data_IF_325597474996
#
_entry.id   IF_325597474996
#
_cell.length_a   1.000
_cell.length_b   1.000
_cell.length_c   1.000
_cell.angle_alpha   90.00
_cell.angle_beta   90.00
_cell.angle_gamma   90.00
#
_symmetry.space_group_name_H-M   'P 1'
#
loop_
_entity.id
_entity.type
_entity.pdbx_description
1 polymer ?
#
# COMPACT_ATOMS: atom_id res chain seq x y z
N UNK A 1 14.56 -14.01 -23.85
CA UNK A 1 14.44 -13.34 -23.23
C UNK A 1 13.85 -13.44 -22.44
N UNK A 2 14.10 -13.14 -22.33
CA UNK A 2 13.66 -12.99 -21.40
C UNK A 2 12.56 -12.51 -20.97
N UNK A 3 12.56 -12.60 -20.73
CA UNK A 3 12.54 -12.06 -20.07
C UNK A 3 12.18 -11.80 -19.35
N UNK A 4 12.12 -11.98 -19.15
CA UNK A 4 11.47 -12.06 -18.51
C UNK A 4 10.90 -11.77 -17.07
N UNK A 5 11.12 -12.09 -17.63
CA UNK A 5 10.79 -12.26 -16.87
C UNK A 5 10.28 -11.76 -16.05
N UNK A 6 10.69 -12.42 -15.88
CA UNK A 6 10.28 -12.23 -15.62
C UNK A 6 9.82 -11.93 -14.79
N UNK A 7 10.53 -11.48 -14.95
CA UNK A 7 10.21 -11.19 -14.38
C UNK A 7 9.28 -11.05 -13.68
N UNK A 8 9.46 -11.21 -13.59
CA UNK A 8 8.63 -10.83 -13.50
C UNK A 8 8.39 -11.31 -12.42
N UNK A 9 8.14 -11.07 -12.76
CA UNK A 9 7.57 -11.67 -11.88
C UNK A 9 7.59 -10.92 -10.61
N UNK A 10 8.51 -11.06 -10.11
CA UNK A 10 8.59 -10.65 -8.69
C UNK A 10 8.21 -9.29 -8.49
N UNK A 11 6.72 -9.33 -8.76
CA UNK A 11 5.90 -8.45 -8.36
C UNK A 11 6.15 -7.68 -7.37
N UNK A 12 6.39 -8.02 -6.25
CA UNK A 12 6.92 -7.68 -5.31
C UNK A 12 7.39 -6.67 -5.36
N UNK A 13 7.84 -6.29 -6.10
CA UNK A 13 8.95 -5.26 -5.66
C UNK A 13 8.66 -4.06 -5.65
N UNK A 14 7.85 -3.71 -6.22
CA UNK A 14 7.01 -2.34 -6.28
C UNK A 14 5.67 -1.70 -6.49
N UNK A 15 5.11 -0.75 -5.31
CA UNK A 15 3.84 -0.93 -5.91
C UNK A 15 4.05 0.54 -6.98
N UNK A 16 2.59 0.42 -7.73
CA UNK A 16 2.39 1.23 -8.88
C UNK A 16 2.78 2.57 -8.61
N UNK A 17 1.84 3.16 -7.04
CA UNK A 17 1.50 4.43 -6.62
C UNK A 17 2.36 4.19 -4.90
N UNK A 18 2.35 5.03 -4.66
CA UNK A 18 2.49 5.13 -3.05
C UNK A 18 1.27 6.00 -2.44
N UNK A 19 0.81 6.03 -1.75
CA UNK A 19 -0.08 7.62 -1.21
C UNK A 19 0.56 7.32 0.81
N UNK A 20 0.94 8.90 0.77
CA UNK A 20 1.50 8.89 1.87
C UNK A 20 0.11 9.69 2.74
N UNK A 21 -0.06 8.86 3.59
CA UNK A 21 -1.22 9.57 4.19
C UNK A 21 -0.24 9.63 5.88
N UNK A 22 0.41 9.61 5.96
CA UNK A 22 1.20 9.90 7.56
C UNK A 22 0.31 10.82 7.81
N UNK A 23 0.35 11.18 9.36
CA UNK A 23 -0.10 12.37 10.23
C UNK A 23 -1.64 12.44 9.57
N UNK A 24 -2.45 11.37 9.31
CA UNK A 24 -3.75 11.58 8.59
C UNK A 24 -4.36 10.52 8.96
N UNK A 25 -5.71 10.92 10.12
CA UNK A 25 -6.40 10.20 10.84
C UNK A 25 -7.53 9.70 10.16
N UNK A 26 -7.69 8.14 9.89
CA UNK A 26 -8.79 7.75 9.34
C UNK A 26 -9.91 8.64 9.42
N UNK A 27 -11.03 8.61 8.69
CA UNK A 27 -11.20 7.96 7.14
C UNK A 27 -10.05 8.43 6.02
N UNK A 28 -9.15 9.25 6.88
CA UNK A 28 -8.24 9.70 5.22
C UNK A 28 -7.54 8.93 4.54
N UNK A 29 -6.77 8.24 4.83
CA UNK A 29 -5.54 6.66 4.03
C UNK A 29 -7.29 6.55 3.61
N UNK A 30 -8.21 5.82 3.78
CA UNK A 30 -9.19 5.09 3.26
C UNK A 30 -9.65 6.23 2.07
N UNK A 31 -10.07 7.25 2.11
CA UNK A 31 -10.83 8.24 1.39
C UNK A 31 -9.78 8.50 0.06
N UNK A 32 -8.32 8.60 0.65
CA UNK A 32 -7.19 8.90 -0.32
C UNK A 32 -7.05 7.48 -1.24
N UNK A 33 -7.00 6.30 -0.48
CA UNK A 33 -7.20 5.03 -1.39
C UNK A 33 -8.68 5.07 -2.28
N UNK A 34 -9.03 5.06 -2.24
CA UNK A 34 -10.60 5.34 -3.06
C UNK A 34 -10.62 6.14 -4.07
N UNK A 35 -10.32 7.13 -3.82
CA UNK A 35 -9.82 8.57 -4.67
C UNK A 35 -8.76 7.99 -5.98
N UNK A 36 -7.72 7.01 -5.30
CA UNK A 36 -6.48 6.99 -6.44
C UNK A 36 -6.73 5.50 -6.56
N UNK A 37 -7.41 4.55 -6.65
CA UNK A 37 -7.61 3.10 -7.01
C UNK A 37 -7.66 2.61 -8.53
N UNK A 38 -8.07 3.61 -9.17
CA UNK A 38 -8.21 3.93 -10.87
C UNK A 38 -6.93 4.01 -10.88
N UNK A 39 -6.23 5.10 -10.30
CA UNK A 39 -4.85 5.72 -11.45
C UNK A 39 -3.94 4.76 -11.56
N UNK A 40 -4.50 2.87 -10.86
CA UNK A 40 -3.56 1.92 -10.97
C UNK A 40 -3.97 1.09 -12.05
N UNK A 41 -3.50 0.00 -13.19
CA UNK A 41 -4.14 -0.60 -13.79
C UNK A 41 -4.79 -2.05 -12.25
N UNK A 42 -5.62 -2.81 -13.48
CA UNK A 42 -5.94 -3.84 -12.70
C UNK A 42 -5.06 -4.92 -12.14
N UNK A 43 -4.71 -5.35 -11.19
CA UNK A 43 -3.91 -6.44 -10.56
C UNK A 43 -2.42 -5.85 -10.42
N UNK A 44 -2.48 -4.21 -10.32
CA UNK A 44 -1.21 -3.56 -9.73
C UNK A 44 -1.87 -2.93 -8.35
N UNK A 45 -0.29 -2.51 -7.52
CA UNK A 45 -0.34 -2.65 -6.33
C UNK A 45 -0.72 -1.07 -5.73
N UNK A 46 -1.17 -0.93 -4.62
CA UNK A 46 -0.36 0.80 -4.08
C UNK A 46 -0.43 0.90 -2.88
N UNK A 47 0.34 1.13 -2.26
CA UNK A 47 1.03 1.31 -1.25
C UNK A 47 1.08 2.55 -0.46
N UNK A 48 -0.43 2.36 0.72
CA UNK A 48 -0.56 3.22 1.38
C UNK A 48 -0.21 3.39 3.05
N UNK A 49 0.51 4.43 3.15
CA UNK A 49 1.55 5.04 3.90
C UNK A 49 0.35 5.40 5.27
N UNK A 50 0.34 5.33 6.40
CA UNK A 50 -0.41 5.73 7.12
C UNK A 50 0.16 5.33 8.80
N UNK A 51 -0.34 5.84 9.99
CA UNK A 51 0.42 5.88 11.29
C UNK A 51 -0.94 6.22 12.22
N UNK A 52 -2.09 6.03 11.82
CA UNK A 52 -3.31 5.72 12.36
C UNK A 52 -3.65 4.20 12.85
N UNK A 53 -3.65 3.52 14.11
CA UNK A 53 -4.12 2.28 14.16
C UNK A 53 -5.13 2.27 13.40
N UNK A 54 -6.23 3.06 13.60
CA UNK A 54 -7.46 2.44 13.20
C UNK A 54 -7.48 1.70 11.55
N UNK A 55 -5.96 2.19 10.98
CA UNK A 55 -6.44 1.96 9.31
C UNK A 55 -5.81 0.13 9.39
N UNK A 56 -5.27 -0.36 10.31
CA UNK A 56 -4.93 -1.94 10.27
C UNK A 56 -6.30 -2.65 10.35
N UNK A 57 -7.18 -1.88 10.52
CA UNK A 57 -8.37 -2.64 10.74
C UNK A 57 -9.34 -2.17 9.68
N UNK A 58 -9.59 -0.97 9.14
CA UNK A 58 -9.86 -0.41 8.39
C UNK A 58 -9.52 -0.87 7.06
N UNK A 59 -8.78 -0.54 6.81
CA UNK A 59 -8.25 -0.76 5.27
C UNK A 59 -8.77 -2.18 4.72
N UNK A 60 -8.35 -3.60 5.96
CA UNK A 60 -8.76 -4.41 5.42
C UNK A 60 -10.00 -4.62 5.31
N UNK A 61 -11.00 -4.26 6.00
CA UNK A 61 -12.46 -4.32 5.78
C UNK A 61 -12.75 -3.38 4.40
N UNK A 62 -12.18 -2.08 4.37
CA UNK A 62 -12.68 -1.67 2.98
C UNK A 62 -11.99 -2.51 1.61
N UNK A 63 -11.14 -3.02 1.69
CA UNK A 63 -10.61 -4.03 0.93
C UNK A 63 -12.06 -4.81 0.40
N UNK A 64 -12.56 -5.89 1.46
CA UNK A 64 -13.43 -6.41 1.49
C UNK A 64 -14.52 -6.16 0.91
N UNK A 65 -15.05 -5.29 1.38
CA UNK A 65 -16.24 -4.47 0.91
C UNK A 65 -16.34 -3.95 -0.50
N UNK A 66 -14.85 -3.62 -0.79
CA UNK A 66 -15.16 -3.00 -2.24
C UNK A 66 -14.17 -4.02 -3.14
N UNK A 67 -14.04 -5.37 -2.68
CA UNK A 67 -13.83 -6.55 -3.39
C UNK A 67 -12.31 -5.94 -4.03
N UNK A 68 -11.50 -5.59 -3.55
CA UNK A 68 -9.89 -5.30 -3.79
C UNK A 68 -9.23 -6.03 -2.74
N UNK A 69 -7.96 -6.73 -3.39
CA UNK A 69 -7.59 -7.31 -2.21
C UNK A 69 -6.22 -6.73 -1.27
N UNK A 70 -6.28 -7.09 0.18
CA UNK A 70 -5.47 -6.66 0.72
C UNK A 70 -4.27 -7.70 1.19
N UNK A 71 -2.84 -7.03 0.78
CA UNK A 71 -1.88 -7.87 0.54
C UNK A 71 -1.52 -7.96 1.87
N UNK A 72 -1.12 -7.04 2.15
CA UNK A 72 0.23 -7.46 3.76
C UNK A 72 0.25 -5.96 4.53
N UNK A 73 0.81 -5.36 5.86
CA UNK A 73 0.37 -4.64 6.60
C UNK A 73 2.39 -4.72 7.19
N UNK A 74 3.05 -3.79 6.53
CA UNK A 74 4.49 -3.24 6.84
C UNK A 74 4.62 -2.47 8.16
N UNK A 75 5.43 -2.70 9.05
CA UNK A 75 5.99 -1.91 9.66
C UNK A 75 7.13 -1.05 9.34
N UNK A 76 6.59 0.50 9.69
CA UNK A 76 7.30 1.36 8.86
C UNK A 76 9.30 1.49 9.74
N UNK A 77 9.06 0.95 10.78
CA UNK A 77 9.85 1.32 11.45
C UNK A 77 11.06 -0.14 11.38
N UNK A 78 10.56 -1.04 10.59
CA UNK A 78 11.56 -2.04 10.44
C UNK A 78 12.24 -2.11 8.57
N UNK A 79 11.67 -1.23 8.55
CA UNK A 79 12.27 -0.42 6.45
C UNK A 79 12.78 0.37 6.58
N UNK A 80 14.48 0.37 6.17
CA UNK A 80 15.56 0.97 6.17
C UNK A 80 15.19 1.92 4.97
N UNK A 81 15.67 3.25 6.08
CA UNK A 81 15.55 4.53 5.18
C UNK A 81 16.97 4.83 4.55
N UNK A 82 17.20 4.69 3.43
CA UNK A 82 18.24 5.11 2.45
C UNK A 82 19.09 5.88 3.07
N UNK A 83 18.67 7.28 3.15
CA UNK A 83 19.19 8.36 3.60
C UNK A 83 19.81 8.09 5.35
N UNK A 84 19.53 7.09 5.89
CA UNK A 84 19.88 7.44 7.13
C UNK A 84 19.08 7.56 8.54
N UNK A 85 18.16 8.53 7.95
CA UNK A 85 16.83 8.80 9.20
C UNK A 85 16.62 8.05 10.30
N UNK A 86 16.08 9.17 11.06
CA UNK A 86 15.31 7.97 12.52
C UNK A 86 14.38 7.30 11.54
N UNK A 87 13.91 6.50 12.14
CA UNK A 87 13.05 5.01 12.03
C UNK A 87 11.38 5.85 11.75
N UNK A 88 10.78 5.55 11.16
CA UNK A 88 9.73 5.80 10.93
C UNK A 88 8.47 5.26 11.31
N UNK A 89 7.50 5.58 12.14
CA UNK A 89 6.64 5.25 12.59
C UNK A 89 4.94 5.15 11.55
N UNK A 90 4.43 4.29 11.90
CA UNK A 90 3.30 3.64 10.90
C UNK A 90 3.51 2.34 10.26
N UNK A 91 2.44 2.06 9.15
CA UNK A 91 2.87 0.99 8.40
C UNK A 91 2.62 1.37 7.05
N UNK A 92 3.12 0.73 6.51
CA UNK A 92 2.63 0.75 4.71
C UNK A 92 1.75 -0.52 4.42
N UNK A 93 0.78 -0.45 3.56
CA UNK A 93 -0.41 -1.34 3.54
C UNK A 93 -0.36 -1.34 2.08
N UNK A 94 -0.08 -2.66 1.73
CA UNK A 94 -0.35 -3.14 0.23
C UNK A 94 -1.72 -3.49 -0.12
N UNK A 95 -2.07 -2.73 -1.33
CA UNK A 95 -3.73 -3.22 -1.69
C UNK A 95 -3.45 -3.28 -3.21
N UNK A 96 -3.69 -4.67 -3.72
CA UNK A 96 -3.80 -4.72 -5.19
C UNK A 96 -4.95 -4.95 -5.97
N UNK A 97 -5.31 -3.73 -7.28
CA UNK A 97 -6.77 -3.66 -7.50
C UNK A 97 -6.64 -4.94 -8.14
N UNK A 98 -8.15 -5.23 -8.00
CA UNK A 98 -8.90 -6.45 -8.47
C UNK A 98 -9.77 -6.48 -9.82
N UNK A 99 -10.06 -5.21 -10.21
CA UNK A 99 -11.08 -5.14 -10.73
C UNK A 99 -11.51 -3.57 -10.72
#
# INVERSE_FOLDING_TARGET
MTSPHSAIGTPSARPALTLDALGKKCPIPIIMLADRIRDVRICQTIAVLADDPAAKTDLPAWCALKSQEFLRADDLATQRDPTGGPPRTGWSFLVRRSY
#
